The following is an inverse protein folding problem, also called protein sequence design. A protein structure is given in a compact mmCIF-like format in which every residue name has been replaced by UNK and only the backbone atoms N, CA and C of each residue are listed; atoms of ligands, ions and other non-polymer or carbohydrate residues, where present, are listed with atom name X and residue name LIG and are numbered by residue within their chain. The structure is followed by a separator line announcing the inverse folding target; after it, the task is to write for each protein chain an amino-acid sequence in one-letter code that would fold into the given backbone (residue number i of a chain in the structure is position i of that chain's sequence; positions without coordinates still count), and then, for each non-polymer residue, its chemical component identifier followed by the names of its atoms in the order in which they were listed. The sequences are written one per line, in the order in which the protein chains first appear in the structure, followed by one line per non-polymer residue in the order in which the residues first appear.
data_IF_954912903943
#
_entry.id   IF_954912903943
#
_cell.length_a   1.000
_cell.length_b   1.000
_cell.length_c   1.000
_cell.angle_alpha   90.00
_cell.angle_beta   90.00
_cell.angle_gamma   90.00
#
_symmetry.space_group_name_H-M   'P 1'
#
loop_
_entity.id
_entity.type
_entity.pdbx_description
1 polymer ?
#
# COMPACT_ATOMS: atom_id res chain seq x y z
N UNK A 1 11.07 -0.55 -22.30
CA UNK A 1 11.40 -0.51 -21.49
C UNK A 1 11.13 1.06 -20.68
N UNK A 2 10.79 0.56 -19.66
CA UNK A 2 9.78 1.33 -18.74
C UNK A 2 10.87 1.91 -17.46
N UNK A 3 11.38 3.04 -17.88
CA UNK A 3 12.07 3.42 -16.15
C UNK A 3 11.06 3.81 -15.18
N UNK A 4 11.56 3.01 -14.05
CA UNK A 4 10.78 3.47 -13.52
C UNK A 4 11.63 4.65 -12.20
N UNK A 5 11.26 6.07 -12.24
CA UNK A 5 12.02 6.82 -11.95
C UNK A 5 11.91 6.85 -10.27
N UNK A 6 13.18 6.33 -9.91
CA UNK A 6 13.54 6.34 -8.28
C UNK A 6 14.07 7.95 -7.93
N UNK A 7 13.12 8.99 -8.04
CA UNK A 7 13.52 10.46 -7.42
C UNK A 7 14.50 10.45 -6.39
N UNK A 8 15.87 10.84 -6.79
CA UNK A 8 17.00 11.16 -6.20
C UNK A 8 17.71 9.98 -5.34
N UNK A 9 17.74 9.14 -6.17
CA UNK A 9 18.33 7.37 -5.72
C UNK A 9 19.72 7.93 -5.54
N UNK A 10 20.47 8.40 -3.78
CA UNK A 10 21.63 8.26 -3.85
C UNK A 10 22.83 6.94 -3.57
N UNK A 11 23.66 6.66 -3.84
CA UNK A 11 24.72 5.51 -3.44
C UNK A 11 24.06 4.47 -2.35
N UNK A 12 23.97 5.40 -1.80
CA UNK A 12 23.68 4.59 -0.87
C UNK A 12 22.27 4.18 -0.38
N UNK A 13 21.12 4.29 -1.12
CA UNK A 13 19.73 3.79 -1.76
C UNK A 13 20.27 2.39 -2.19
N UNK A 14 21.08 1.96 -3.04
CA UNK A 14 21.29 1.27 -3.68
C UNK A 14 21.67 -0.16 -2.67
N UNK A 15 22.53 0.19 -2.04
CA UNK A 15 23.34 -0.56 -0.88
C UNK A 15 22.24 -0.69 0.16
N UNK A 16 21.60 0.09 0.47
CA UNK A 16 20.51 -0.31 1.68
C UNK A 16 19.40 -0.84 0.84
N UNK A 17 18.64 -0.49 -0.32
CA UNK A 17 18.01 -1.63 -1.07
C UNK A 17 18.66 -3.21 -1.28
N UNK A 18 19.73 -3.42 -1.28
CA UNK A 18 20.82 -4.28 -1.56
C UNK A 18 20.69 -5.42 -0.65
N UNK A 19 20.20 -5.26 0.62
CA UNK A 19 20.47 -5.72 1.96
C UNK A 19 19.08 -6.34 2.32
N UNK A 20 17.91 -6.08 1.41
CA UNK A 20 16.39 -6.00 1.38
C UNK A 20 16.73 -7.34 0.69
N UNK A 21 16.13 -8.57 1.06
CA UNK A 21 15.67 -9.74 0.81
C UNK A 21 14.96 -10.57 0.10
N UNK A 22 14.07 -9.76 1.00
CA UNK A 22 12.61 -10.54 0.99
C UNK A 22 11.66 -9.26 0.83
N UNK A 23 11.03 -9.71 -0.20
CA UNK A 23 9.72 -8.39 -0.03
C UNK A 23 8.44 -8.95 0.03
N UNK A 24 7.31 -8.87 0.32
CA UNK A 24 6.35 -9.59 0.80
C UNK A 24 4.91 -9.26 1.02
N UNK A 25 4.06 -9.72 0.07
CA UNK A 25 3.13 -8.86 -0.40
C UNK A 25 1.57 -9.75 0.96
N UNK A 26 0.62 -8.88 1.10
CA UNK A 26 -0.90 -9.25 1.62
C UNK A 26 -1.50 -8.51 0.33
N UNK A 27 -2.18 -9.54 -0.12
CA UNK A 27 -3.08 -9.28 -1.52
C UNK A 27 -2.57 -9.71 -3.04
N UNK A 28 -2.89 -10.65 -3.47
CA UNK A 28 -2.10 -10.91 -4.97
C UNK A 28 -2.99 -11.05 -6.03
N UNK A 29 -3.67 -9.80 -5.53
CA UNK A 29 -4.58 -9.53 -6.76
C UNK A 29 -3.80 -8.79 -7.42
N UNK A 30 -4.68 -8.06 -8.88
CA UNK A 30 -3.70 -7.57 -10.15
C UNK A 30 -2.47 -6.75 -10.16
N UNK A 31 -3.14 -5.68 -8.61
CA UNK A 31 -2.09 -4.91 -8.40
C UNK A 31 -0.88 -5.47 -7.56
N UNK A 32 -1.16 -6.37 -6.70
CA UNK A 32 0.05 -6.68 -6.06
C UNK A 32 1.00 -7.85 -7.02
N UNK A 33 0.38 -8.36 -7.49
CA UNK A 33 1.04 -9.73 -8.65
C UNK A 33 2.07 -8.66 -9.55
N UNK A 34 1.42 -7.37 -10.13
CA UNK A 34 1.91 -6.38 -10.71
C UNK A 34 3.33 -5.46 -10.12
N UNK A 35 3.15 -5.37 -8.84
CA UNK A 35 4.21 -5.34 -7.59
C UNK A 35 5.27 -6.18 -7.46
N UNK A 36 4.66 -7.59 -7.37
CA UNK A 36 5.63 -8.68 -7.06
C UNK A 36 6.80 -8.54 -8.43
N UNK A 37 6.00 -8.71 -9.55
CA UNK A 37 6.99 -8.47 -10.76
C UNK A 37 8.03 -7.56 -10.67
N UNK A 38 7.53 -6.72 -10.43
CA UNK A 38 8.21 -5.33 -10.43
C UNK A 38 9.78 -5.73 -8.85
N UNK A 39 9.20 -6.21 -8.07
CA UNK A 39 10.46 -6.62 -6.97
C UNK A 39 11.00 -7.94 -7.35
N UNK A 40 10.79 -8.84 -7.95
CA UNK A 40 11.21 -10.07 -8.51
C UNK A 40 12.43 -9.36 -9.33
N UNK A 41 12.58 -8.13 -10.19
CA UNK A 41 13.34 -7.76 -11.23
C UNK A 41 14.47 -7.27 -10.64
N UNK A 42 14.09 -6.69 -8.89
CA UNK A 42 15.09 -6.15 -8.13
C UNK A 42 15.68 -7.23 -7.22
N UNK A 43 15.44 -8.62 -7.94
CA UNK A 43 16.00 -9.66 -7.27
C UNK A 43 15.72 -9.68 -5.86
N UNK A 44 14.66 -9.22 -5.38
CA UNK A 44 14.00 -9.83 -4.43
C UNK A 44 13.48 -11.37 -4.30
N UNK A 45 13.17 -11.90 -3.04
CA UNK A 45 12.44 -12.85 -2.92
C UNK A 45 11.33 -12.63 -2.71
N UNK A 46 10.03 -13.41 -2.94
CA UNK A 46 8.41 -12.87 -2.87
C UNK A 46 8.22 -13.65 -2.50
N UNK A 47 7.09 -13.25 -1.18
CA UNK A 47 6.20 -14.43 -0.36
C UNK A 47 4.89 -13.75 -0.89
N UNK A 48 3.92 -14.55 -0.67
CA UNK A 48 2.61 -14.05 -0.91
C UNK A 48 1.54 -14.85 0.10
N UNK A 49 0.71 -14.09 0.57
CA UNK A 49 -0.74 -14.56 1.52
C UNK A 49 -2.05 -13.83 0.53
N UNK A 50 -2.74 -14.51 0.15
CA UNK A 50 -4.04 -14.39 -0.03
C UNK A 50 -5.32 -15.39 0.00
N UNK A 51 -6.14 -15.34 0.76
CA UNK A 51 -7.36 -16.36 0.62
C UNK A 51 -7.66 -17.00 -0.78
N UNK A 52 -6.85 -16.35 -1.33
CA UNK A 52 -7.42 -16.85 -3.48
C UNK A 52 -6.16 -16.64 -3.89
N UNK A 53 -5.68 -18.05 -3.69
CA UNK A 53 -4.04 -18.24 -4.65
C UNK A 53 -4.32 -17.88 -5.68
N UNK A 54 -3.53 -16.80 -6.93
CA UNK A 54 -3.58 -16.86 -8.01
C UNK A 54 -2.54 -17.73 -8.46
N UNK A 55 -2.93 -18.66 -9.70
CA UNK A 55 -1.68 -19.55 -10.34
C UNK A 55 -0.63 -17.98 -11.12
N UNK A 56 -0.82 -17.17 -11.46
CA UNK A 56 -0.13 -16.23 -12.02
C UNK A 56 1.03 -15.32 -11.06
N UNK A 57 0.63 -15.75 -9.70
CA UNK A 57 1.49 -14.81 -8.83
C UNK A 57 2.95 -15.74 -8.51
N UNK A 58 3.77 -14.86 -9.24
CA UNK A 58 4.93 -15.51 -9.34
C UNK A 58 6.22 -15.69 -8.42
N UNK A 59 5.43 -15.30 -6.58
CA UNK A 59 6.28 -15.42 -5.67
C UNK A 59 5.59 -16.82 -4.79
N UNK A 60 6.06 -17.03 -3.52
CA UNK A 60 6.01 -18.60 -2.58
C UNK A 60 4.61 -18.11 -2.27
N UNK A 61 3.84 -18.44 -2.19
CA UNK A 61 2.20 -18.76 -1.01
C UNK A 61 3.03 -19.14 0.17
N UNK A 62 2.26 -18.41 1.39
CA UNK A 62 2.92 -19.00 3.03
C UNK A 62 1.83 -18.05 3.78
N UNK A 63 1.65 -19.24 4.60
CA UNK A 63 0.74 -18.32 6.07
C UNK A 63 0.78 -17.22 6.53
N UNK A 64 0.11 -16.11 6.68
CA UNK A 64 0.19 -14.86 7.07
C UNK A 64 1.35 -14.79 8.17
N UNK A 65 0.98 -15.83 9.36
CA UNK A 65 2.34 -15.84 10.35
C UNK A 65 3.40 -16.03 9.82
N UNK A 66 3.56 -16.40 8.97
CA UNK A 66 5.48 -17.44 8.09
C UNK A 66 5.71 -15.89 7.49
N UNK A 67 4.43 -15.07 6.82
CA UNK A 67 4.84 -14.16 6.22
C UNK A 67 5.25 -13.05 7.18
N UNK A 68 4.31 -12.81 8.25
CA UNK A 68 5.67 -11.43 9.24
C UNK A 68 6.53 -11.89 9.78
N UNK A 69 7.08 -13.01 10.30
CA UNK A 69 8.24 -13.52 10.57
C UNK A 69 9.24 -13.43 9.86
N UNK A 70 9.07 -13.84 8.70
CA UNK A 70 10.13 -13.59 7.37
C UNK A 70 10.04 -12.42 6.72
N UNK A 71 9.33 -11.31 6.78
CA UNK A 71 9.62 -10.25 6.37
C UNK A 71 10.28 -9.11 6.13
N UNK A 72 11.14 -8.65 5.35
CA UNK A 72 11.95 -7.04 5.58
C UNK A 72 10.89 -6.22 5.41
N UNK A 73 10.17 -6.30 4.42
CA UNK A 73 8.86 -5.41 3.84
C UNK A 73 8.24 -6.29 3.10
N UNK A 74 6.85 -5.38 4.11
CA UNK A 74 5.21 -5.88 3.75
C UNK A 74 4.92 -4.92 3.03
N UNK A 75 4.01 -5.18 2.25
CA UNK A 75 3.17 -4.74 1.47
C UNK A 75 1.84 -4.32 1.32
N UNK A 76 0.81 -3.76 1.72
CA UNK A 76 -0.34 -4.23 1.66
C UNK A 76 -1.21 -4.13 0.03
N UNK A 77 -1.88 -5.05 -0.21
CA UNK A 77 -2.48 -4.58 -1.73
C UNK A 77 -4.08 -5.32 -1.70
N UNK A 78 -4.54 -5.42 -0.62
CA UNK A 78 -5.81 -6.32 -0.69
C UNK A 78 -7.06 -5.31 0.10
N UNK A 79 -8.56 -5.88 -0.87
CA UNK A 79 -9.41 -4.95 -0.12
C UNK A 79 -9.36 -5.00 1.62
N UNK A 80 -10.46 -3.85 1.87
CA UNK A 80 -10.40 -3.79 3.91
C UNK A 80 -11.87 -4.83 3.69
N UNK A 81 -11.87 -5.76 4.59
CA UNK A 81 -12.95 -6.39 4.97
C UNK A 81 -13.25 -6.24 6.44
N UNK A 82 -13.99 -6.83 6.87
CA UNK A 82 -14.52 -6.92 8.58
C UNK A 82 -13.27 -7.55 9.06
N UNK A 83 -13.31 -8.76 8.20
CA UNK A 83 -12.10 -9.86 9.11
C UNK A 83 -10.44 -9.18 9.06
N UNK A 84 -10.57 -8.24 8.22
CA UNK A 84 -8.80 -8.00 7.93
C UNK A 84 -8.47 -6.46 8.54
N UNK A 85 -9.62 -5.77 9.15
CA UNK A 85 -9.56 -4.82 9.95
C UNK A 85 -8.60 -4.50 10.61
N UNK A 86 -7.38 -3.48 10.76
CA UNK A 86 -6.33 -3.99 11.95
C UNK A 86 -6.03 -5.33 11.60
N UNK A 87 -5.59 -5.75 10.45
CA UNK A 87 -4.62 -6.55 10.13
C UNK A 87 -3.17 -6.45 10.43
N UNK A 88 -2.78 -5.44 10.56
CA UNK A 88 -1.51 -4.35 11.21
C UNK A 88 -1.71 -4.23 12.16
N UNK A 89 -1.67 -5.00 13.64
CA UNK A 89 -2.14 -4.84 15.01
C UNK A 89 -0.82 -4.89 15.88
N UNK A 90 -0.43 -3.84 17.03
CA UNK A 90 0.51 -4.33 18.01
C UNK A 90 0.66 -6.30 17.81
N UNK A 91 -0.67 -6.67 17.64
CA UNK A 91 -0.04 -8.18 17.96
C UNK A 91 0.83 -9.17 16.74
N UNK A 92 0.44 -8.93 15.54
CA UNK A 92 1.10 -8.79 14.27
C UNK A 92 2.05 -7.92 14.05
N UNK A 93 2.68 -6.73 14.23
CA UNK A 93 3.56 -6.17 14.78
C UNK A 93 4.28 -7.08 15.51
N UNK A 94 4.05 -7.11 16.43
CA UNK A 94 5.15 -8.51 17.74
C UNK A 94 5.76 -9.40 16.84
N UNK A 95 5.18 -10.47 15.75
CA UNK A 95 5.62 -11.10 15.03
C UNK A 95 6.69 -10.86 14.03
N UNK A 96 6.41 -10.03 13.80
CA UNK A 96 7.16 -9.43 12.77
C UNK A 96 8.96 -9.38 12.93
N UNK A 97 9.73 -9.20 11.91
CA UNK A 97 11.21 -8.61 12.44
C UNK A 97 11.32 -7.40 12.86
N UNK A 98 12.45 -7.21 13.51
CA UNK A 98 12.72 -5.88 14.24
C UNK A 98 13.03 -5.17 12.80
N UNK A 99 12.47 -3.34 12.66
CA UNK A 99 13.20 -2.47 11.49
C UNK A 99 12.46 -3.30 10.30
N UNK A 100 11.46 -4.08 10.32
CA UNK A 100 10.45 -4.28 9.12
C UNK A 100 10.23 -2.72 8.41
N UNK A 101 9.83 -2.58 7.25
CA UNK A 101 9.37 -1.54 6.50
C UNK A 101 7.28 -2.08 6.17
N UNK A 102 6.63 -0.87 6.14
CA UNK A 102 5.35 -1.73 6.29
C UNK A 102 5.04 -0.30 5.08
N UNK A 103 4.33 -0.97 3.88
CA UNK A 103 4.05 -0.12 2.60
C UNK A 103 2.60 -0.42 2.85
N UNK A 104 1.55 0.83 2.67
CA UNK A 104 0.44 0.40 2.41
C UNK A 104 -0.24 1.95 1.35
N UNK A 105 -0.96 1.46 0.34
CA UNK A 105 -1.16 1.98 -0.12
C UNK A 105 -2.98 1.45 -1.05
N UNK A 106 -3.72 0.83 0.10
CA UNK A 106 -4.64 -0.03 -0.26
C UNK A 106 -5.66 0.71 0.61
N UNK A 107 -6.09 0.35 1.97
CA UNK A 107 -6.69 0.98 2.04
C UNK A 107 -6.25 1.10 3.92
N UNK A 108 -6.43 2.92 4.35
CA UNK A 108 -6.15 3.10 5.87
C UNK A 108 -6.17 2.21 7.23
N UNK A 109 -7.66 1.82 7.00
CA UNK A 109 -8.11 0.78 8.41
C UNK A 109 -7.59 -0.75 7.81
N UNK A 110 -6.44 -1.13 7.32
CA UNK A 110 -5.76 -2.01 6.94
C UNK A 110 -5.08 -2.09 8.41
N UNK A 111 -4.57 -1.19 8.95
CA UNK A 111 -3.30 -0.61 10.04
C UNK A 111 -3.98 -0.23 11.21
N UNK A 112 -3.81 -0.32 12.21
CA UNK A 112 -3.91 -0.03 13.65
C UNK A 112 -2.86 1.24 13.63
N UNK A 113 -3.51 2.60 13.20
CA UNK A 113 -2.53 3.78 13.31
C UNK A 113 -1.75 3.68 14.75
N UNK A 114 -2.58 3.79 15.55
CA UNK A 114 -1.82 3.62 17.42
C UNK A 114 -0.87 2.36 16.84
N UNK A 115 -1.19 1.41 16.87
CA UNK A 115 0.25 0.33 16.96
C UNK A 115 1.20 0.79 15.89
N UNK A 116 1.10 1.21 14.99
CA UNK A 116 1.98 1.82 14.03
C UNK A 116 2.90 2.55 14.90
N UNK A 117 2.36 3.68 14.99
CA UNK A 117 2.64 4.56 15.79
C UNK A 117 3.76 4.11 16.92
N UNK A 118 3.60 3.20 17.56
CA UNK A 118 4.16 3.10 18.84
C UNK A 118 5.50 2.01 17.62
N UNK A 119 5.37 1.15 17.11
CA UNK A 119 6.40 0.35 16.25
C UNK A 119 7.28 0.99 16.09
N UNK A 120 6.76 2.21 15.51
CA UNK A 120 8.10 2.66 14.98
C UNK A 120 8.72 3.94 16.26
N UNK A 121 8.05 4.25 16.41
CA UNK A 121 8.86 4.92 17.54
C UNK A 121 9.37 3.67 18.72
N UNK A 122 9.65 2.13 18.33
CA UNK A 122 10.32 1.84 19.23
C UNK A 122 11.42 1.02 18.20
N UNK A 123 11.31 1.55 17.05
CA UNK A 123 12.06 0.32 16.17
C UNK A 123 11.73 -0.46 15.85
N UNK A 124 10.71 -1.33 16.04
CA UNK A 124 10.59 -2.45 15.90
C UNK A 124 10.17 -2.33 14.65
N UNK A 125 8.95 -1.37 14.00
CA UNK A 125 8.83 -1.01 12.16
C UNK A 125 9.78 -0.06 11.85
N UNK A 126 10.87 -0.27 10.94
CA UNK A 126 11.96 0.10 10.79
C UNK A 126 11.38 1.91 9.88
N UNK A 127 10.55 1.87 8.74
CA UNK A 127 10.00 2.79 8.13
C UNK A 127 8.36 1.87 7.28
N UNK A 128 8.11 3.56 7.05
CA UNK A 128 6.47 3.35 6.75
C UNK A 128 6.22 4.08 5.33
N UNK A 129 5.61 3.49 4.40
CA UNK A 129 4.96 4.25 2.94
C UNK A 129 3.69 4.24 3.42
N UNK A 130 2.64 5.23 3.31
CA UNK A 130 1.31 5.33 3.62
C UNK A 130 0.65 6.12 2.40
N UNK A 131 0.10 5.76 1.67
CA UNK A 131 -0.64 6.52 0.71
C UNK A 131 -2.26 6.71 1.30
N UNK A 132 -2.70 6.04 2.51
CA UNK A 132 -3.58 5.63 2.56
C UNK A 132 -3.64 5.96 4.58
N UNK A 133 -4.87 6.50 4.90
CA UNK A 133 -4.81 6.78 6.49
C UNK A 133 -6.33 6.04 6.89
N UNK A 134 -6.23 5.68 8.11
CA UNK A 134 -7.04 5.06 8.90
C UNK A 134 -8.46 6.27 8.64
N UNK A 135 -8.45 7.37 9.35
CA UNK A 135 -9.33 8.57 9.38
C UNK A 135 -8.84 9.53 7.75
N UNK A 136 -8.65 9.15 6.99
CA UNK A 136 -8.45 10.04 5.78
C UNK A 136 -9.72 10.85 4.90
N UNK A 137 -11.19 10.23 5.15
CA UNK A 137 -12.16 10.72 5.29
C UNK A 137 -12.09 12.28 5.98
N UNK A 138 -11.97 12.81 6.65
CA UNK A 138 -11.95 13.83 6.96
C UNK A 138 -11.14 15.01 7.04
N UNK A 139 -9.87 14.31 6.68
CA UNK A 139 -8.19 14.86 6.16
C UNK A 139 -8.02 15.07 5.09
N UNK A 140 -7.91 14.36 4.47
CA UNK A 140 -7.22 14.27 2.67
C UNK A 140 -8.34 15.02 1.53
N UNK A 141 -9.53 14.60 1.50
CA UNK A 141 -10.73 15.25 0.87
C UNK A 141 -11.15 16.68 0.67
N UNK A 142 -10.94 17.47 1.92
CA UNK A 142 -10.65 19.02 2.49
C UNK A 142 -9.18 19.61 2.03
N UNK A 143 -9.49 20.58 2.08
CA UNK A 143 -8.75 21.98 1.58
C UNK A 143 -7.99 22.51 3.42
N UNK A 144 -7.34 22.32 3.77
CA UNK A 144 -6.29 22.11 5.01
C UNK A 144 -5.18 23.44 5.32
N UNK A 145 -4.91 23.96 3.92
CA UNK A 145 -3.84 24.95 3.70
C UNK A 145 -3.39 25.41 4.50
N UNK A 146 -4.94 26.30 4.66
CA UNK A 146 -4.83 27.61 6.06
C UNK A 146 -5.42 26.87 7.69
N UNK A 147 -5.27 25.93 7.62
CA UNK A 147 -6.03 25.24 8.80
C UNK A 147 -5.04 24.10 9.73
N UNK A 148 -4.75 23.68 10.85
CA UNK A 148 -4.02 23.27 12.02
C UNK A 148 -4.67 22.07 12.00
N UNK A 149 -3.83 20.86 11.24
CA UNK A 149 -4.29 19.36 11.09
C UNK A 149 -4.20 19.24 13.10
N UNK A 150 -5.90 18.57 13.48
CA UNK A 150 -6.01 18.36 14.92
C UNK A 150 -5.80 16.54 15.16
N UNK A 151 -5.21 16.24 14.15
CA UNK A 151 -4.83 14.88 14.42
C UNK A 151 -3.32 14.58 14.72
N UNK A 152 -3.59 14.25 16.14
CA UNK A 152 -2.05 14.27 16.99
C UNK A 152 -1.13 13.14 16.46
N UNK A 153 -1.83 11.86 15.64
CA UNK A 153 -1.63 10.92 15.05
C UNK A 153 -1.23 11.18 13.93
N UNK A 154 -1.65 11.71 13.20
CA UNK A 154 -1.00 12.02 11.60
C UNK A 154 -0.10 13.02 11.57
N UNK A 155 -0.32 13.63 12.52
CA UNK A 155 1.09 15.00 12.89
C UNK A 155 2.38 14.24 13.20
N UNK A 156 2.25 13.46 14.44
CA UNK A 156 3.26 12.47 14.30
C UNK A 156 4.05 11.88 13.70
N UNK A 157 2.93 11.32 12.54
CA UNK A 157 3.64 10.41 11.42
C UNK A 157 4.49 10.91 10.38
N UNK A 158 3.95 12.44 10.07
CA UNK A 158 4.02 13.32 8.76
C UNK A 158 5.40 13.97 9.38
N UNK A 159 6.04 13.85 10.57
CA UNK A 159 6.87 14.64 11.54
C UNK A 159 8.41 13.53 11.19
N UNK A 160 7.74 12.34 11.11
CA UNK A 160 9.14 11.08 11.17
C UNK A 160 9.75 11.31 10.12
N UNK A 161 11.16 11.12 10.51
CA UNK A 161 12.10 11.24 9.43
C UNK A 161 12.21 9.85 8.44
N UNK A 162 11.40 8.77 9.28
CA UNK A 162 11.26 7.12 8.49
C UNK A 162 10.03 6.46 7.71
N UNK A 163 9.21 8.24 7.90
CA UNK A 163 7.84 7.63 6.86
C UNK A 163 7.63 8.74 5.83
N UNK A 164 6.44 8.33 4.81
CA UNK A 164 6.41 8.82 3.65
C UNK A 164 4.97 8.77 3.93
N UNK A 165 4.04 9.91 4.01
CA UNK A 165 2.77 10.17 3.86
C UNK A 165 2.27 10.63 2.56
N UNK A 166 1.20 9.91 1.48
CA UNK A 166 0.80 10.81 0.21
C UNK A 166 -0.76 10.76 0.54
N UNK A 167 -1.30 11.53 -0.18
CA UNK A 167 -2.98 11.88 0.05
C UNK A 167 -3.79 10.99 -0.74
N UNK A 168 -3.62 9.86 -0.65
CA UNK A 168 -4.77 8.95 -1.30
C UNK A 168 -4.24 9.16 -2.98
N UNK A 169 -3.13 9.27 -3.29
CA UNK A 169 -2.61 10.01 -4.56
C UNK A 169 -1.99 8.68 -5.79
N UNK A 170 -2.27 7.57 -5.50
CA UNK A 170 -1.37 6.65 -6.15
C UNK A 170 -2.10 6.39 -7.87
N UNK A 171 -3.42 6.96 -7.90
CA UNK A 171 -3.97 6.86 -9.07
C UNK A 171 -3.47 8.31 -9.49
N UNK A 172 -2.72 9.66 -9.38
CA UNK A 172 -2.51 10.28 -10.27
C UNK A 172 -1.38 10.84 -10.83
N UNK A 173 -1.48 9.31 -11.63
CA UNK A 173 -0.58 9.41 -12.89
C UNK A 173 -1.37 9.66 -14.14
N UNK A 174 -0.66 10.49 -15.02
CA UNK A 174 -1.23 10.72 -16.82
C UNK A 174 -1.91 9.55 -16.95
N UNK A 175 -1.57 8.91 -16.72
CA UNK A 175 -2.07 7.54 -17.57
C UNK A 175 -3.80 6.83 -16.56
N UNK A 176 -3.36 6.95 -15.53
CA UNK A 176 -4.70 6.59 -14.94
C UNK A 176 -5.88 7.21 -15.22
N UNK A 177 -5.15 8.97 -14.83
CA UNK A 177 -6.11 10.23 -15.12
C UNK A 177 -7.00 9.92 -16.54
N UNK A 178 -6.23 9.58 -17.49
CA UNK A 178 -6.70 9.77 -19.44
C UNK A 178 -7.83 8.08 -19.03
N UNK A 179 -7.66 7.10 -18.56
CA UNK A 179 -8.31 5.99 -18.19
C UNK A 179 -9.76 6.58 -17.46
N UNK A 180 -9.17 7.02 -16.19
CA UNK A 180 -10.74 7.06 -15.56
C UNK A 180 -11.40 8.59 -16.07
N UNK A 181 -10.96 9.23 -17.08
CA UNK A 181 -11.70 10.58 -18.00
C UNK A 181 -12.93 9.66 -19.10
N UNK A 182 -11.91 8.68 -19.65
CA UNK A 182 -12.25 7.49 -20.92
C UNK A 182 -13.35 6.67 -20.93
N UNK A 183 -13.37 6.25 -19.20
CA UNK A 183 -14.16 5.12 -19.28
C UNK A 183 -15.71 5.73 -18.69
N UNK A 184 -14.94 7.14 -17.89
CA UNK A 184 -16.55 8.40 -17.63
C UNK A 184 -16.96 8.89 -18.34
N UNK A 185 -16.69 9.39 -19.35
CA UNK A 185 -17.54 9.56 -20.99
C UNK A 185 -17.92 8.52 -21.46
N UNK A 186 -17.04 7.53 -21.68
CA UNK A 186 -17.90 5.97 -22.29
C UNK A 186 -19.02 6.05 -21.66
N UNK A 187 -19.23 5.68 -20.20
CA UNK A 187 -20.16 5.40 -19.30
C UNK A 187 -21.51 6.20 -19.37
N UNK A 188 -21.50 7.85 -19.73
CA UNK A 188 -22.06 8.72 -19.91
C UNK A 188 -22.39 8.44 -21.44
N UNK A 189 -22.07 8.13 -22.14
CA UNK A 189 -22.62 7.58 -23.80
C UNK A 189 -23.27 6.28 -24.23
N UNK A 190 -22.51 5.86 -23.39
CA UNK A 190 -23.59 4.20 -23.19
C UNK A 190 -25.18 4.74 -22.68
N UNK A 191 -25.22 4.93 -21.30
CA UNK A 191 -26.53 5.14 -20.90
C UNK A 191 -27.64 6.20 -21.69
N UNK A 192 -26.81 7.28 -22.38
CA UNK A 192 -27.51 8.39 -22.94
C UNK A 192 -28.19 7.20 -24.51
N UNK A 193 -26.97 6.68 -24.80
CA UNK A 193 -27.44 5.85 -26.10
C UNK A 193 -27.95 4.85 -25.77
N UNK A 194 -28.68 4.37 -24.57
CA UNK A 194 -29.63 3.37 -24.43
C UNK A 194 -28.74 1.78 -24.34
N UNK A 195 -27.18 2.22 -24.33
CA UNK A 195 -26.64 0.80 -24.71
C UNK A 195 -26.03 0.24 -23.13
N UNK A 196 -26.04 -1.33 -23.36
CA UNK A 196 -25.26 -2.09 -22.26
C UNK A 196 -24.28 -1.33 -21.25
N UNK A 197 -24.66 -1.45 -19.89
CA UNK A 197 -23.73 -0.01 -19.21
C UNK A 197 -22.60 -1.33 -18.36
N UNK A 198 -21.40 -1.90 -19.01
CA UNK A 198 -20.85 -2.50 -18.76
C UNK A 198 -20.12 -2.74 -17.30
N UNK A 199 -20.02 -1.37 -16.28
CA UNK A 199 -19.58 -1.10 -15.38
C UNK A 199 -21.07 -0.26 -14.41
N UNK A 200 -22.06 -1.04 -14.58
CA UNK A 200 -23.45 -0.49 -13.52
C UNK A 200 -23.05 -1.15 -12.50
N UNK A 201 -23.14 -0.66 -11.65
CA UNK A 201 -22.87 -1.45 -10.17
C UNK A 201 -24.42 -1.91 -9.51
N UNK A 202 -24.53 -3.14 -9.37
CA UNK A 202 -25.62 -3.65 -9.07
C UNK A 202 -26.04 -3.39 -7.80
N UNK A 203 -27.07 -2.78 -6.57
CA UNK A 203 -27.28 -2.49 -5.52
C UNK A 203 -27.57 -3.55 -4.73
#
# INVERSE_FOLDING_TARGET
MKTIAFFDAKSYDRESLANFRNDELIGTGKIGRCFADICEGFGMNILGFDPYESPEFAGKYVTLDELLEKSDIISLHCPLTRENKHLISDETISKMKKGVYIINTSRGQLIDTQALNNGLKSGKIGAAGLDVYEEETSLFFEDFSDEVITDDTLSTLIAMPNVIVSSHQAFLTKEALSAIAETTVKNFLDYFSGNELKNEISV
#
